data_IF_147742967886
#
_entry.id   IF_147742967886
#
_cell.length_a   1.000
_cell.length_b   1.000
_cell.length_c   1.000
_cell.angle_alpha   90.00
_cell.angle_beta   90.00
_cell.angle_gamma   90.00
#
_symmetry.space_group_name_H-M   'P 1'
#
loop_
_entity.id
_entity.type
_entity.pdbx_description
1 polymer ?
#
# COMPACT_ATOMS: atom_id res chain seq x y z
N UNK A 1 -21.99 -5.82 37.45
CA UNK A 1 -20.57 -5.77 36.87
C UNK A 1 -21.00 -5.53 35.86
N UNK A 2 -21.18 -6.85 35.06
CA UNK A 2 -22.36 -6.54 33.78
C UNK A 2 -22.78 -5.29 33.34
N UNK A 3 -24.09 -5.08 33.92
CA UNK A 3 -24.69 -4.00 34.14
C UNK A 3 -24.08 -2.69 33.84
N UNK A 4 -22.93 -2.41 34.99
CA UNK A 4 -22.55 -1.21 35.40
C UNK A 4 -21.33 -0.88 34.21
N UNK A 5 -20.67 -1.86 33.54
CA UNK A 5 -20.04 -1.77 32.22
C UNK A 5 -20.33 -1.45 30.99
N UNK A 6 -21.71 -2.26 30.67
CA UNK A 6 -22.83 -2.00 29.99
C UNK A 6 -23.41 -0.37 30.07
N UNK A 7 -23.76 -0.06 30.90
CA UNK A 7 -24.31 1.40 31.35
C UNK A 7 -22.96 2.53 31.34
N UNK A 8 -21.86 2.48 31.56
CA UNK A 8 -21.20 3.16 30.97
C UNK A 8 -20.01 3.41 30.12
N UNK A 9 -20.45 1.72 28.66
CA UNK A 9 -20.24 1.83 27.96
C UNK A 9 -21.42 2.80 26.53
N UNK A 10 -22.77 2.66 27.37
CA UNK A 10 -23.55 3.53 26.61
C UNK A 10 -23.57 4.70 26.56
N UNK A 11 -23.35 5.38 27.82
CA UNK A 11 -22.78 6.73 28.20
C UNK A 11 -21.61 7.57 27.40
N UNK A 12 -20.73 6.45 27.23
CA UNK A 12 -19.31 6.74 26.81
C UNK A 12 -20.07 7.17 24.61
N UNK A 13 -20.59 5.93 24.34
CA UNK A 13 -20.94 5.88 23.29
C UNK A 13 -21.97 6.70 22.55
N UNK A 14 -22.80 7.59 23.90
CA UNK A 14 -23.72 8.21 23.18
C UNK A 14 -22.93 9.78 22.96
N UNK A 15 -22.18 9.93 24.06
CA UNK A 15 -20.84 10.86 24.09
C UNK A 15 -20.46 11.42 22.59
N UNK A 16 -19.49 10.31 22.65
CA UNK A 16 -18.95 9.93 21.33
C UNK A 16 -20.01 10.57 20.30
N UNK A 17 -20.99 10.31 20.04
CA UNK A 17 -22.22 10.37 19.27
C UNK A 17 -22.73 12.37 18.79
N UNK A 18 -22.61 12.88 20.33
CA UNK A 18 -22.82 14.00 20.81
C UNK A 18 -21.50 15.62 19.92
N UNK A 19 -20.60 14.35 20.01
CA UNK A 19 -19.14 15.00 19.29
C UNK A 19 -19.14 15.38 18.05
N UNK A 20 -19.96 14.45 17.14
CA UNK A 20 -20.12 14.30 16.01
C UNK A 20 -20.48 15.29 15.08
N UNK A 21 -19.71 15.78 14.01
CA UNK A 21 -20.11 16.98 13.29
C UNK A 21 -21.74 16.35 12.84
N UNK A 22 -22.61 17.21 13.01
CA UNK A 22 -23.77 17.10 12.77
C UNK A 22 -24.40 17.25 11.09
N UNK A 23 -23.46 17.94 10.47
CA UNK A 23 -23.38 17.55 8.76
C UNK A 23 -22.97 16.49 8.17
N UNK A 24 -22.60 15.69 8.79
CA UNK A 24 -22.20 14.08 8.31
C UNK A 24 -23.34 13.17 8.58
N UNK A 25 -24.79 13.53 9.31
CA UNK A 25 -25.84 12.52 9.91
C UNK A 25 -26.53 12.63 8.49
N UNK A 26 -26.88 11.24 8.17
CA UNK A 26 -27.40 11.12 7.03
C UNK A 26 -26.94 10.84 5.73
N UNK A 27 -25.42 11.23 5.73
CA UNK A 27 -24.65 10.11 5.27
C UNK A 27 -24.38 8.90 5.09
N UNK A 28 -24.42 8.18 3.63
CA UNK A 28 -24.53 7.07 3.98
C UNK A 28 -23.25 6.33 4.41
N UNK A 29 -23.34 5.48 5.54
CA UNK A 29 -22.51 4.74 6.43
C UNK A 29 -21.93 5.40 7.88
N UNK A 30 -22.97 6.87 7.83
CA UNK A 30 -21.84 7.93 9.23
C UNK A 30 -22.98 7.76 9.71
N UNK A 31 -24.17 6.95 10.18
CA UNK A 31 -24.83 6.90 11.42
C UNK A 31 -24.58 6.55 12.44
N UNK A 32 -23.89 5.54 12.17
CA UNK A 32 -23.42 4.93 13.29
C UNK A 32 -21.76 3.81 13.04
N UNK A 33 -20.85 3.51 13.89
CA UNK A 33 -19.72 3.16 13.45
C UNK A 33 -19.76 1.00 13.64
N UNK A 34 -21.50 0.86 13.45
CA UNK A 34 -21.88 -0.36 14.05
C UNK A 34 -21.43 -1.04 12.29
N UNK A 35 -22.00 -0.23 11.54
CA UNK A 35 -22.35 -0.89 9.82
C UNK A 35 -20.80 -0.72 9.23
N UNK A 36 -19.74 0.49 9.52
CA UNK A 36 -18.78 0.21 9.35
C UNK A 36 -17.88 -0.90 9.52
N UNK A 37 -17.76 -1.06 11.03
CA UNK A 37 -17.37 -2.37 11.70
C UNK A 37 -17.95 -3.37 11.44
N UNK A 38 -19.36 -3.73 10.66
CA UNK A 38 -19.29 -5.47 10.15
C UNK A 38 -19.19 -5.43 8.98
N UNK A 39 -18.71 -4.19 8.22
CA UNK A 39 -18.44 -4.39 6.80
C UNK A 39 -16.82 -5.08 6.93
N UNK A 40 -15.94 -4.12 8.11
CA UNK A 40 -14.50 -4.58 7.66
C UNK A 40 -14.59 -5.85 8.23
N UNK A 41 -15.38 -6.31 9.07
CA UNK A 41 -15.06 -7.73 10.09
C UNK A 41 -15.44 -8.87 8.76
N UNK A 42 -16.83 -8.63 8.05
CA UNK A 42 -17.05 -9.52 7.01
C UNK A 42 -16.18 -9.55 6.04
N UNK A 43 -15.40 -8.68 5.38
CA UNK A 43 -14.00 -8.31 4.62
C UNK A 43 -13.10 -9.07 5.25
N UNK A 44 -12.45 -8.83 6.59
CA UNK A 44 -11.85 -9.79 6.91
C UNK A 44 -11.63 -11.46 7.05
N UNK A 45 -13.04 -11.60 7.55
CA UNK A 45 -13.50 -13.10 7.47
C UNK A 45 -13.18 -13.70 6.15
N UNK A 46 -14.05 -13.30 5.38
CA UNK A 46 -14.09 -13.27 3.04
C UNK A 46 -12.34 -13.59 3.10
N UNK A 47 -10.98 -12.51 3.58
CA UNK A 47 -10.21 -12.42 3.02
C UNK A 47 -9.34 -13.21 3.48
N UNK A 48 -9.73 -13.20 4.72
CA UNK A 48 -8.56 -14.19 5.54
C UNK A 48 -9.13 -16.22 5.58
N UNK A 49 -10.21 -16.00 5.55
CA UNK A 49 -10.56 -17.39 6.07
C UNK A 49 -11.70 -17.95 5.37
N UNK A 50 -13.15 -17.81 3.94
CA UNK A 50 -13.66 -18.69 3.63
C UNK A 50 -13.35 -17.74 2.14
N UNK A 51 -13.25 -16.82 1.88
CA UNK A 51 -12.35 -16.94 0.58
C UNK A 51 -11.61 -17.59 -0.60
N UNK A 52 -10.83 -17.97 0.52
CA UNK A 52 -9.01 -18.82 -0.05
C UNK A 52 -10.04 -20.18 0.41
N UNK A 53 -10.51 -20.53 0.77
CA UNK A 53 -11.24 -22.18 1.29
C UNK A 53 -12.06 -22.59 0.08
N UNK A 54 -13.09 -21.11 -0.43
CA UNK A 54 -14.10 -22.16 -1.59
C UNK A 54 -13.42 -21.41 -2.71
N UNK A 55 -11.57 -20.99 -2.80
CA UNK A 55 -10.87 -20.85 -4.22
C UNK A 55 -9.96 -21.95 -3.72
N UNK A 56 -9.96 -22.99 -2.75
CA UNK A 56 -9.19 -23.92 -2.83
C UNK A 56 -9.31 -25.02 -3.56
N UNK A 57 -10.73 -25.35 -3.80
CA UNK A 57 -10.87 -26.48 -5.04
C UNK A 57 -11.46 -25.78 -6.00
N UNK A 58 -11.37 -24.60 -6.69
CA UNK A 58 -11.65 -23.53 -7.84
C UNK A 58 -10.44 -23.26 -9.00
N UNK A 59 -10.96 -23.55 -9.99
CA UNK A 59 -9.56 -22.47 -10.74
C UNK A 59 -9.53 -21.16 -10.70
N UNK A 60 -8.35 -20.39 -10.59
CA UNK A 60 -8.41 -18.94 -10.54
C UNK A 60 -8.89 -18.06 -11.62
N UNK A 61 -10.20 -17.09 -10.55
CA UNK A 61 -10.71 -16.26 -12.02
C UNK A 61 -10.52 -15.74 -12.69
N UNK A 62 -10.95 -15.43 -14.21
CA UNK A 62 -10.00 -14.71 -15.41
C UNK A 62 -10.90 -13.50 -15.34
N UNK A 63 -10.56 -12.33 -14.38
CA UNK A 63 -11.24 -11.41 -14.20
C UNK A 63 -10.57 -9.83 -14.74
N UNK A 64 -9.72 -9.84 -16.21
CA UNK A 64 -9.29 -9.45 -16.58
C UNK A 64 -9.70 -7.91 -17.23
N UNK A 65 -11.33 -8.50 -17.48
CA UNK A 65 -12.08 -6.83 -17.75
C UNK A 65 -12.64 -6.21 -16.52
N UNK A 66 -13.47 -6.80 -15.88
CA UNK A 66 -13.80 -6.46 -14.41
C UNK A 66 -12.52 -5.61 -13.64
N UNK A 67 -11.12 -6.23 -13.62
CA UNK A 67 -9.97 -5.39 -13.16
C UNK A 67 -9.31 -4.25 -13.49
N UNK A 68 -9.96 -3.73 -15.20
CA UNK A 68 -9.65 -2.64 -15.89
C UNK A 68 -10.58 -1.67 -15.72
N UNK A 69 -12.12 -1.97 -15.87
CA UNK A 69 -12.82 -0.92 -15.37
C UNK A 69 -12.72 -0.75 -14.13
N UNK A 70 -12.96 -1.56 -13.19
CA UNK A 70 -12.56 -0.85 -11.54
C UNK A 70 -11.14 0.31 -11.58
N UNK A 71 -9.83 -0.51 -11.83
CA UNK A 71 -8.85 0.23 -11.71
C UNK A 71 -9.31 1.59 -12.76
N UNK A 72 -9.66 1.86 -13.61
CA UNK A 72 -9.77 3.02 -14.42
C UNK A 72 -11.38 4.11 -13.75
N UNK A 73 -12.51 2.71 -13.03
CA UNK A 73 -13.01 3.89 -12.08
C UNK A 73 -12.00 4.54 -10.86
N UNK A 74 -11.71 3.46 -10.55
CA UNK A 74 -10.78 4.48 -9.25
C UNK A 74 -9.96 5.68 -9.66
N UNK A 75 -9.20 5.64 -10.93
CA UNK A 75 -8.23 6.99 -11.19
C UNK A 75 -9.66 7.97 -11.02
N UNK A 76 -10.64 7.99 -12.04
CA UNK A 76 -11.39 8.94 -12.29
C UNK A 76 -12.19 9.60 -10.74
N UNK A 77 -11.57 7.98 -10.44
CA UNK A 77 -12.49 8.69 -8.30
C UNK A 77 -11.58 9.48 -7.98
N UNK A 78 -10.42 9.26 -7.41
CA UNK A 78 -9.66 9.51 -7.17
C UNK A 78 -9.00 10.83 -7.77
N UNK A 79 -9.19 11.09 -8.83
CA UNK A 79 -8.92 12.40 -9.59
C UNK A 79 -10.16 13.54 -9.11
N UNK A 80 -11.53 13.01 -9.39
CA UNK A 80 -12.30 13.81 -8.67
C UNK A 80 -12.22 14.31 -7.54
N UNK A 81 -11.81 13.42 -6.87
CA UNK A 81 -11.86 13.45 -4.95
C UNK A 81 -10.66 14.76 -4.67
N UNK A 82 -9.43 14.95 -5.56
CA UNK A 82 -7.98 15.33 -5.82
C UNK A 82 -8.80 17.02 -6.13
N UNK A 83 -9.73 16.70 -7.38
CA UNK A 83 -10.28 18.36 -7.70
C UNK A 83 -10.95 18.82 -6.70
N UNK A 84 -11.74 18.21 -5.77
CA UNK A 84 -12.43 18.42 -4.65
C UNK A 84 -12.18 18.64 -3.74
N UNK A 85 -11.17 17.98 -3.24
CA UNK A 85 -10.25 18.79 -2.10
C UNK A 85 -9.32 20.00 -2.10
N UNK A 86 -8.68 19.75 -3.47
CA UNK A 86 -8.07 21.36 -3.51
C UNK A 86 -9.06 22.30 -3.77
N UNK A 87 -10.30 22.52 -4.51
CA UNK A 87 -11.51 23.99 -4.42
C UNK A 87 -12.17 23.58 -3.46
N UNK A 88 -11.81 22.46 -2.46
CA UNK A 88 -12.80 23.13 -1.01
C UNK A 88 -11.73 23.52 0.21
N UNK A 89 -10.62 24.11 -0.30
CA UNK A 89 -9.67 24.87 0.52
C UNK A 89 -8.60 24.50 0.17
N UNK A 90 -8.34 23.90 -0.38
CA UNK A 90 -6.26 23.67 -0.50
C UNK A 90 -5.74 24.96 -1.64
N UNK A 91 -6.62 24.78 -2.43
CA UNK A 91 -6.50 25.86 -3.75
C UNK A 91 -7.41 27.68 -3.50
N UNK A 92 -8.03 27.13 -2.50
CA UNK A 92 -9.61 28.65 -2.44
C UNK A 92 -9.33 29.08 -0.80
N UNK A 93 -8.05 29.19 -0.42
CA UNK A 93 -8.47 29.86 0.95
C UNK A 93 -7.47 29.45 2.09
N UNK A 94 -7.32 27.92 2.19
CA UNK A 94 -6.40 27.53 3.17
C UNK A 94 -4.60 27.99 2.99
N UNK A 95 -4.00 28.16 4.07
CA UNK A 95 -2.49 28.80 4.34
C UNK A 95 -1.32 27.69 4.19
N UNK A 96 -1.98 26.06 3.80
CA UNK A 96 -0.99 25.20 4.09
C UNK A 96 -0.10 24.93 5.33
N UNK A 97 -0.33 25.67 6.11
CA UNK A 97 -0.03 25.58 7.65
C UNK A 97 -1.47 25.30 8.77
N UNK A 98 -1.18 26.13 9.62
CA UNK A 98 -2.88 25.84 10.43
C UNK A 98 -4.27 25.97 10.17
N UNK A 99 -4.46 25.23 9.08
CA UNK A 99 -6.20 25.42 8.94
C UNK A 99 -7.07 24.87 9.58
N UNK A 100 -8.09 25.06 10.33
CA UNK A 100 -8.51 24.51 11.40
C UNK A 100 -10.04 24.50 10.06
N UNK A 101 -10.96 23.11 11.14
CA UNK A 101 -12.06 22.99 10.49
C UNK A 101 -13.31 24.10 10.50
N UNK A 102 -13.62 24.18 9.20
CA UNK A 102 -14.44 24.90 9.23
C UNK A 102 -16.19 24.33 9.45
N UNK A 103 -16.61 24.59 10.76
CA UNK A 103 -18.00 23.90 11.19
C UNK A 103 -19.26 24.85 10.67
N UNK A 104 -19.30 26.03 9.87
CA UNK A 104 -20.27 26.51 9.06
C UNK A 104 -21.01 25.61 8.20
N UNK A 105 -22.26 26.40 7.74
CA UNK A 105 -23.05 25.66 6.96
C UNK A 105 -22.39 26.60 5.22
N UNK A 106 -21.08 26.98 5.36
CA UNK A 106 -20.82 27.88 3.86
C UNK A 106 -20.81 26.57 2.90
N UNK A 107 -20.87 27.27 1.55
CA UNK A 107 -20.85 26.20 0.43
C UNK A 107 -19.45 25.41 0.38
N UNK A 108 -18.66 26.09 1.05
CA UNK A 108 -16.93 25.86 0.81
C UNK A 108 -16.77 24.73 1.94
N UNK A 109 -17.32 25.15 3.29
CA UNK A 109 -17.42 23.66 4.40
C UNK A 109 -18.03 22.41 4.01
N UNK A 110 -19.27 22.68 3.68
CA UNK A 110 -20.23 21.72 2.92
C UNK A 110 -19.41 20.91 2.15
N UNK A 111 -18.46 21.23 1.08
CA UNK A 111 -17.88 20.78 0.09
C UNK A 111 -16.90 20.30 0.82
N UNK A 112 -16.09 20.75 1.55
CA UNK A 112 -15.44 19.76 2.37
C UNK A 112 -15.65 18.43 3.03
N UNK A 113 -16.52 18.74 3.82
CA UNK A 113 -17.46 18.01 4.12
C UNK A 113 -17.64 16.79 3.21
N UNK A 114 -18.76 16.87 2.12
CA UNK A 114 -18.63 16.22 0.84
C UNK A 114 -17.47 15.26 0.61
N UNK A 115 -16.41 15.92 0.71
CA UNK A 115 -15.16 15.00 -0.01
C UNK A 115 -14.61 14.44 0.94
N UNK A 116 -14.53 14.87 2.51
CA UNK A 116 -13.89 13.74 3.33
C UNK A 116 -14.70 12.71 3.34
N UNK A 117 -16.06 12.35 2.83
CA UNK A 117 -16.79 11.51 2.99
C UNK A 117 -16.29 10.60 1.81
N UNK A 118 -16.43 11.37 0.97
CA UNK A 118 -16.36 10.19 -0.63
C UNK A 118 -15.18 9.82 -0.22
N UNK A 119 -13.80 10.45 -0.20
CA UNK A 119 -12.97 9.80 0.31
C UNK A 119 -12.77 8.66 1.53
N UNK A 120 -13.52 8.75 2.60
CA UNK A 120 -14.03 7.49 3.25
C UNK A 120 -14.67 6.39 2.03
N UNK A 121 -15.54 6.60 1.63
CA UNK A 121 -16.32 6.08 0.80
C UNK A 121 -15.33 5.67 -0.01
N UNK A 122 -13.95 6.08 -0.59
CA UNK A 122 -13.24 4.98 -1.98
C UNK A 122 -12.92 4.20 -1.41
N UNK A 123 -12.58 3.99 0.55
CA UNK A 123 -11.39 3.39 1.24
C UNK A 123 -12.28 2.10 1.04
N UNK A 124 -13.54 1.95 1.45
CA UNK A 124 -14.54 1.01 1.13
C UNK A 124 -14.28 0.09 -0.37
N UNK A 125 -14.56 1.35 -1.24
CA UNK A 125 -14.65 0.53 -2.61
C UNK A 125 -12.98 -0.34 -2.84
N UNK A 126 -12.30 0.66 -2.29
CA UNK A 126 -10.91 -0.17 -2.37
C UNK A 126 -10.38 -1.85 -1.62
N UNK A 127 -11.39 -2.21 -0.61
CA UNK A 127 -11.55 -3.47 -0.37
C UNK A 127 -11.47 -4.18 -1.68
N UNK A 128 -12.20 -4.09 -2.22
CA UNK A 128 -12.19 -4.89 -3.35
C UNK A 128 -11.08 -5.40 -4.07
N UNK A 129 -9.41 -4.66 -3.94
CA UNK A 129 -8.49 -5.10 -3.98
C UNK A 129 -8.32 -6.39 -3.44
N UNK A 130 -8.59 -6.67 -2.41
CA UNK A 130 -7.96 -7.76 -1.78
C UNK A 130 -8.91 -8.68 -2.54
N UNK A 131 -10.38 -8.80 -2.40
CA UNK A 131 -11.28 -9.66 -3.14
C UNK A 131 -10.44 -9.88 -4.48
N UNK A 132 -10.20 -9.15 -5.69
CA UNK A 132 -9.64 -9.56 -6.22
C UNK A 132 -8.35 -10.48 -6.07
N UNK A 133 -7.48 -9.95 -5.51
CA UNK A 133 -6.89 -10.98 -5.13
C UNK A 133 -6.96 -12.51 -4.85
N UNK A 134 -8.18 -12.80 -4.01
CA UNK A 134 -7.85 -14.05 -3.35
C UNK A 134 -8.71 -14.71 -4.35
N UNK A 135 -10.10 -13.88 -4.98
CA UNK A 135 -10.49 -15.01 -6.70
C UNK A 135 -9.39 -14.88 -7.37
N UNK A 136 -8.46 -14.67 -7.53
CA UNK A 136 -6.86 -14.76 -8.46
C UNK A 136 -6.32 -15.84 -8.11
N UNK A 137 -6.23 -16.26 -6.53
CA UNK A 137 -5.59 -17.05 -6.13
C UNK A 137 -4.22 -16.12 -6.17
N UNK A 138 -4.16 -14.76 -5.96
CA UNK A 138 -2.79 -14.32 -5.70
C UNK A 138 -2.35 -13.99 -4.49
N UNK A 139 -2.01 -15.01 -3.27
CA UNK A 139 -2.06 -14.81 -2.04
C UNK A 139 -0.79 -14.44 -1.50
N UNK A 140 -0.06 -14.15 -2.47
CA UNK A 140 1.62 -13.34 -2.34
C UNK A 140 1.49 -12.14 -2.52
N UNK A 141 0.27 -11.33 -2.91
CA UNK A 141 -0.27 -9.94 -2.81
C UNK A 141 -0.81 -9.35 -1.85
N UNK A 142 -1.45 -10.32 -0.88
CA UNK A 142 -2.22 -10.23 0.34
C UNK A 142 -1.07 -10.50 1.70
N UNK A 143 -0.16 -9.39 1.76
CA UNK A 143 0.09 -9.17 2.87
C UNK A 143 -0.13 -8.61 4.10
N UNK A 144 0.82 -8.86 4.99
CA UNK A 144 0.33 -8.06 6.34
C UNK A 144 -0.01 -6.56 6.11
N UNK A 145 1.01 -6.01 5.41
CA UNK A 145 0.74 -4.57 4.82
C UNK A 145 -0.23 -4.36 4.22
N UNK A 146 -1.14 -4.77 3.21
CA UNK A 146 -1.84 -4.73 2.48
C UNK A 146 -2.93 -4.88 3.37
N UNK A 147 -3.44 -5.96 3.96
CA UNK A 147 -4.92 -6.27 4.80
C UNK A 147 -4.51 -5.39 6.14
N UNK A 148 -3.37 -4.71 7.28
CA UNK A 148 -4.01 -3.53 7.84
C UNK A 148 -4.17 -2.71 7.47
N UNK A 149 -3.22 -2.26 6.11
CA UNK A 149 -3.83 -0.57 5.37
C UNK A 149 -5.23 -0.37 4.93
N UNK A 150 -6.02 -1.79 4.32
CA UNK A 150 -7.34 -1.54 4.10
C UNK A 150 -7.77 -1.60 4.76
N UNK A 151 -7.96 -2.52 5.79
CA UNK A 151 -8.83 -2.54 7.52
C UNK A 151 -8.57 -1.17 8.03
N UNK A 152 -7.36 -1.07 8.47
CA UNK A 152 -7.07 -0.04 9.49
C UNK A 152 -7.67 1.63 8.90
N UNK A 153 -7.45 1.68 8.07
CA UNK A 153 -7.67 3.19 7.16
C UNK A 153 -9.06 3.38 6.99
N UNK A 154 -9.98 2.47 6.36
CA UNK A 154 -11.39 3.19 6.74
C UNK A 154 -12.11 3.13 8.04
N UNK A 155 -11.68 2.37 9.32
CA UNK A 155 -11.77 2.53 10.43
C UNK A 155 -11.52 3.70 10.85
N UNK A 156 -10.05 4.03 10.96
CA UNK A 156 -9.77 5.47 11.31
C UNK A 156 -10.34 6.76 10.45
N UNK A 157 -10.90 6.58 9.41
CA UNK A 157 -11.15 7.67 8.37
C UNK A 157 -12.88 7.43 8.86
N UNK A 158 -13.14 6.52 9.37
CA UNK A 158 -14.72 6.99 9.67
C UNK A 158 -14.76 7.73 10.98
N UNK A 159 -14.17 7.45 11.43
CA UNK A 159 -13.81 8.54 12.91
C UNK A 159 -13.38 9.98 12.71
N UNK A 160 -12.02 9.80 11.45
CA UNK A 160 -11.91 11.28 11.29
C UNK A 160 -12.66 12.52 10.31
N UNK A 161 -14.01 11.41 9.93
CA UNK A 161 -14.81 12.49 9.26
C UNK A 161 -16.16 13.11 10.07
N UNK A 162 -16.49 12.14 10.49
CA UNK A 162 -17.16 11.88 11.95
C UNK A 162 -16.71 12.75 13.03
N UNK A 163 -15.70 13.56 13.35
CA UNK A 163 -15.68 14.59 13.78
C UNK A 163 -14.85 15.78 13.42
N UNK A 164 -13.59 15.31 12.85
CA UNK A 164 -13.29 16.59 11.98
C UNK A 164 -13.09 16.13 10.27
N UNK A 165 -14.24 16.46 9.71
CA UNK A 165 -14.11 17.04 8.28
C UNK A 165 -13.68 17.83 7.51
N UNK A 166 -12.42 18.10 7.57
CA UNK A 166 -11.80 19.18 7.20
C UNK A 166 -10.12 19.33 7.46
N UNK A 167 -9.68 20.94 7.53
CA UNK A 167 -9.04 21.26 7.83
C UNK A 167 -7.67 20.78 7.30
N UNK A 168 -6.75 21.06 7.84
CA UNK A 168 -5.31 20.59 7.49
C UNK A 168 -5.09 19.22 8.07
N UNK A 169 -5.77 18.36 8.73
CA UNK A 169 -6.18 17.03 9.03
C UNK A 169 -6.54 16.70 7.48
N UNK A 170 -7.26 17.10 6.34
CA UNK A 170 -7.53 16.75 5.54
C UNK A 170 -5.94 16.88 4.20
N UNK A 171 -5.70 17.38 4.62
CA UNK A 171 -3.75 16.89 3.46
C UNK A 171 -3.44 15.98 2.87
N UNK A 172 -3.56 14.76 4.04
CA UNK A 172 -3.30 13.46 3.62
C UNK A 172 -4.02 12.43 3.23
N UNK A 173 -5.33 13.22 3.31
CA UNK A 173 -6.21 12.16 1.92
C UNK A 173 -6.02 13.06 0.33
N UNK A 174 -5.50 14.47 0.77
CA UNK A 174 -5.65 14.92 -0.84
C UNK A 174 -4.06 14.27 -1.36
N UNK A 175 -3.16 14.39 -0.70
CA UNK A 175 -1.96 13.55 -1.23
C UNK A 175 -2.21 12.14 -1.41
N UNK A 176 -2.92 11.59 -0.54
CA UNK A 176 -3.28 9.87 -0.89
C UNK A 176 -4.03 10.02 -2.19
N UNK A 177 -4.91 10.52 -2.43
CA UNK A 177 -5.84 10.89 -3.78
C UNK A 177 -4.60 11.15 -4.77
N UNK A 178 -4.26 11.72 -4.99
CA UNK A 178 -2.86 12.11 -6.23
C UNK A 178 -1.72 10.57 -5.96
N UNK A 179 -1.81 10.24 -5.06
CA UNK A 179 -0.72 9.02 -5.27
C UNK A 179 -1.50 7.64 -5.97
N UNK A 180 -3.30 7.72 -5.90
CA UNK A 180 -4.18 6.82 -5.79
C UNK A 180 -4.28 6.70 -7.51
N UNK A 181 -4.06 7.99 -8.21
CA UNK A 181 -4.35 8.24 -9.62
C UNK A 181 -3.36 7.33 -10.02
N UNK A 182 -2.33 7.77 -9.81
CA UNK A 182 -1.17 6.89 -10.07
C UNK A 182 -0.85 5.62 -10.01
N UNK A 183 -1.07 5.39 -8.83
CA UNK A 183 -0.83 3.96 -8.37
C UNK A 183 -1.86 3.13 -9.03
N UNK A 184 -3.29 3.59 -9.27
CA UNK A 184 -4.33 2.54 -10.01
C UNK A 184 -4.06 2.44 -11.43
N UNK A 185 -3.89 4.01 -11.67
CA UNK A 185 -3.30 3.96 -13.68
C UNK A 185 -2.32 2.72 -14.03
N UNK A 186 -1.58 2.51 -13.38
CA UNK A 186 -0.15 1.40 -13.17
C UNK A 186 -1.21 0.24 -13.31
N UNK A 187 -1.78 -0.13 -12.07
CA UNK A 187 -2.65 -1.00 -11.75
C UNK A 187 -3.62 -1.83 -13.57
N UNK A 188 -4.19 -0.53 -13.94
CA UNK A 188 -5.18 -0.65 -14.75
C UNK A 188 -4.51 -1.07 -15.97
N UNK A 189 -3.19 -0.62 -16.03
CA UNK A 189 -2.70 -0.72 -16.90
C UNK A 189 -1.79 -2.42 -17.36
N UNK A 190 -1.13 -2.67 -15.91
CA UNK A 190 -0.90 -3.62 -15.37
C UNK A 190 -1.99 -5.28 -15.83
N UNK A 191 -3.32 -4.44 -16.03
CA UNK A 191 -4.44 -5.74 -15.93
C UNK A 191 -4.36 -5.96 -17.65
N UNK A 192 -4.52 -4.88 -18.64
CA UNK A 192 -4.60 -4.96 -19.72
C UNK A 192 -3.73 -5.76 -20.22
N UNK A 193 -2.90 -6.07 -19.94
CA UNK A 193 -1.74 -7.75 -20.51
C UNK A 193 -0.37 -7.39 -20.86
N UNK A 194 0.20 -8.38 -21.43
CA UNK A 194 1.92 -8.26 -21.38
C UNK A 194 2.03 -6.71 -22.67
N UNK A 195 1.18 -6.78 -23.55
CA UNK A 195 0.90 -5.71 -24.42
C UNK A 195 1.44 -4.40 -23.86
N UNK A 196 1.03 -3.67 -22.58
CA UNK A 196 1.43 -3.02 -22.06
C UNK A 196 2.42 -3.47 -20.94
N UNK A 197 2.46 -4.29 -19.87
CA UNK A 197 3.25 -4.24 -19.10
C UNK A 197 4.63 -4.15 -19.22
N UNK A 198 5.21 -4.34 -20.44
CA UNK A 198 6.55 -3.94 -20.92
C UNK A 198 7.13 -2.46 -20.73
N UNK A 199 5.98 -1.53 -20.96
CA UNK A 199 6.14 0.30 -20.75
C UNK A 199 6.17 0.24 -19.38
N UNK A 200 5.63 -0.69 -18.29
CA UNK A 200 5.78 -0.28 -17.00
C UNK A 200 6.95 -0.49 -15.98
N UNK A 201 8.06 -0.09 -16.49
CA UNK A 201 9.15 -0.23 -16.09
C UNK A 201 9.89 0.53 -14.81
N UNK A 202 8.66 1.83 -14.48
CA UNK A 202 8.38 2.53 -13.69
C UNK A 202 8.11 1.89 -12.35
N UNK A 203 7.80 0.85 -11.97
CA UNK A 203 7.36 0.06 -10.81
C UNK A 203 7.90 0.43 -9.58
N UNK A 204 9.59 0.57 -9.51
CA UNK A 204 9.62 1.13 -8.57
C UNK A 204 9.69 2.45 -8.34
N UNK A 205 9.56 3.23 -9.14
CA UNK A 205 8.88 4.64 -8.86
C UNK A 205 7.71 5.30 -7.99
N UNK A 206 6.96 4.25 -8.31
CA UNK A 206 5.50 3.62 -7.59
C UNK A 206 5.73 3.94 -5.77
N UNK A 207 6.59 2.93 -5.97
CA UNK A 207 6.59 3.02 -4.23
C UNK A 207 7.83 3.73 -3.92
N UNK A 208 8.82 4.45 -4.10
CA UNK A 208 9.34 5.87 -4.12
C UNK A 208 8.16 6.46 -3.66
N UNK A 209 7.34 7.08 -4.83
CA UNK A 209 6.51 8.32 -4.31
C UNK A 209 5.24 7.94 -3.45
N UNK A 210 4.92 6.50 -3.10
CA UNK A 210 4.43 6.24 -1.81
C UNK A 210 5.21 6.72 -0.83
N UNK A 211 6.43 6.40 -0.66
CA UNK A 211 7.19 6.76 0.39
C UNK A 211 7.61 8.48 0.75
N UNK A 212 7.77 9.00 -0.79
CA UNK A 212 7.49 10.06 -0.61
C UNK A 212 6.42 11.08 0.08
N UNK A 213 5.49 10.41 -0.56
CA UNK A 213 3.62 11.11 0.27
C UNK A 213 3.83 10.60 1.56
N UNK A 214 4.52 9.76 2.79
CA UNK A 214 4.47 10.09 4.05
C UNK A 214 5.34 10.85 5.05
N UNK A 215 6.42 11.02 3.91
CA UNK A 215 7.31 12.12 4.29
C UNK A 215 6.64 13.04 4.37
N UNK A 216 6.01 13.72 3.70
CA UNK A 216 5.48 15.07 3.09
C UNK A 216 3.91 15.03 3.95
N UNK A 217 3.70 13.94 4.06
CA UNK A 217 2.50 14.41 5.68
C UNK A 217 2.72 14.46 6.44
N UNK A 218 3.80 13.83 6.74
CA UNK A 218 4.37 13.65 8.43
C UNK A 218 5.06 14.93 8.62
N UNK A 219 5.63 15.68 7.38
CA UNK A 219 6.37 17.14 7.88
C UNK A 219 4.97 17.90 8.11
N UNK A 220 4.49 17.80 7.08
CA UNK A 220 2.99 18.65 7.62
C UNK A 220 2.12 18.92 8.40
N UNK A 221 1.81 17.61 9.43
CA UNK A 221 1.60 17.09 10.56
C UNK A 221 2.41 18.25 11.54
N UNK A 222 3.78 17.78 11.21
CA UNK A 222 4.42 18.31 12.34
C UNK A 222 4.59 19.56 12.17
N UNK A 223 4.40 20.45 11.55
CA UNK A 223 4.31 22.19 11.70
C UNK A 223 2.95 22.40 12.68
N UNK A 224 2.42 21.47 12.82
CA UNK A 224 1.56 21.63 14.74
C UNK A 224 2.35 21.78 15.54
N UNK A 225 2.97 21.22 15.91
CA UNK A 225 4.02 21.02 17.28
C UNK A 225 4.80 22.62 17.40
N UNK A 226 5.35 23.47 15.70
CA UNK A 226 6.61 24.18 15.77
C UNK A 226 5.24 25.82 15.95
N UNK A 227 4.08 25.80 15.61
CA UNK A 227 3.11 26.71 15.88
C UNK A 227 3.08 27.42 17.09
N UNK A 228 3.31 28.76 17.09
CA UNK A 228 2.53 29.16 18.84
C UNK A 228 1.77 29.24 18.75
N UNK A 229 0.32 29.42 18.02
CA UNK A 229 -1.21 29.89 17.99
C UNK A 229 -1.38 28.79 17.04
N UNK A 230 -1.99 27.75 16.89
CA UNK A 230 -3.17 27.40 15.80
C UNK A 230 -4.32 26.36 16.74
N UNK A 231 -5.34 26.72 16.53
CA UNK A 231 -7.09 27.01 16.57
C UNK A 231 -7.27 25.42 16.51
N UNK A 232 -6.76 25.01 15.60
CA UNK A 232 -7.25 23.34 15.24
C UNK A 232 -7.78 22.79 16.21
N UNK A 233 -9.27 22.77 16.33
CA UNK A 233 -9.85 22.26 16.92
C UNK A 233 -9.50 20.50 18.04
N UNK A 234 -9.22 19.95 17.12
CA UNK A 234 -8.85 18.35 17.62
C UNK A 234 -7.51 17.90 17.41
N UNK A 235 -6.68 18.29 18.24
CA UNK A 235 -5.09 17.95 18.33
C UNK A 235 -4.82 16.82 17.63
N UNK A 236 -5.81 15.65 18.48
CA UNK A 236 -5.18 14.31 18.98
C UNK A 236 -5.60 13.21 17.40
N UNK A 237 -6.04 14.18 16.69
CA UNK A 237 -6.82 13.25 14.91
C UNK A 237 -5.06 13.73 14.09
N UNK A 238 -4.50 15.21 14.47
CA UNK A 238 -2.94 15.38 14.06
C UNK A 238 -1.84 14.30 14.58
N UNK A 239 -1.91 14.31 16.22
CA UNK A 239 -1.21 13.14 16.65
C UNK A 239 -1.21 11.86 15.99
N UNK A 240 -2.70 10.99 15.52
CA UNK A 240 -2.66 10.09 15.19
C UNK A 240 -2.25 9.73 13.71
N UNK A 241 -2.91 10.88 13.18
CA UNK A 241 -2.05 11.21 11.60
C UNK A 241 -0.60 10.95 11.17
N UNK A 242 0.24 11.68 12.25
CA UNK A 242 1.50 11.48 12.43
C UNK A 242 2.02 10.08 12.94
N UNK A 243 1.97 9.32 13.85
CA UNK A 243 1.88 8.22 14.11
C UNK A 243 1.75 7.19 13.36
N UNK A 244 0.73 6.77 12.52
CA UNK A 244 0.05 6.32 11.37
C UNK A 244 0.69 6.31 10.16
N UNK A 245 1.14 7.62 9.93
CA UNK A 245 2.38 7.96 8.69
C UNK A 245 3.67 7.64 9.14
N UNK A 246 4.02 7.40 10.23
CA UNK A 246 4.91 6.84 10.80
C UNK A 246 5.24 5.82 11.07
N UNK A 247 4.00 4.41 10.99
CA UNK A 247 4.05 3.55 11.31
C UNK A 247 4.02 3.05 9.85
N UNK A 248 3.27 3.12 8.91
CA UNK A 248 3.57 3.08 7.66
C UNK A 248 4.64 3.39 7.00
N UNK A 249 5.00 4.71 7.10
CA UNK A 249 6.79 4.55 6.57
C UNK A 249 7.16 3.44 6.72
N UNK A 250 7.86 3.24 8.12
CA UNK A 250 8.58 1.99 8.74
C UNK A 250 8.27 0.56 7.58
N UNK A 251 6.56 0.68 7.66
CA UNK A 251 6.28 -0.58 6.72
C UNK A 251 6.34 -0.85 5.18
N UNK A 252 6.68 0.35 4.73
CA UNK A 252 6.85 0.49 3.38
C UNK A 252 8.31 0.42 3.15
N UNK A 253 9.38 1.12 3.94
CA UNK A 253 10.45 0.89 4.45
C UNK A 253 11.29 -0.74 3.77
N UNK A 254 10.46 -0.95 5.17
CA UNK A 254 10.88 -2.78 5.22
C UNK A 254 10.01 -3.19 3.92
N UNK A 255 9.19 -2.84 3.24
CA UNK A 255 8.68 -3.78 1.64
C UNK A 255 9.52 -3.11 0.98
N UNK A 256 10.05 -1.61 0.80
CA UNK A 256 11.03 -1.59 -0.24
C UNK A 256 12.42 -2.31 0.09
N UNK A 257 12.83 -2.67 1.04
CA UNK A 257 14.28 -2.98 1.41
C UNK A 257 14.02 -4.57 0.81
N UNK A 258 12.92 -5.50 1.36
CA UNK A 258 12.65 -7.15 0.85
C UNK A 258 12.22 -7.31 -0.81
N UNK A 259 11.67 -6.25 -1.35
CA UNK A 259 11.18 -6.16 -2.63
C UNK A 259 12.66 -5.98 -3.45
N UNK A 260 13.25 -4.89 -3.14
CA UNK A 260 14.23 -4.05 -4.31
C UNK A 260 15.44 -4.19 -4.08
N UNK A 261 15.87 -3.95 -2.61
CA UNK A 261 17.17 -4.74 -2.45
C UNK A 261 17.58 -6.12 -1.72
N UNK A 262 16.70 -6.78 -1.55
CA UNK A 262 16.92 -8.68 -1.26
C UNK A 262 16.15 -9.09 -3.03
N UNK A 263 15.58 -8.13 -3.72
CA UNK A 263 15.44 -8.42 -5.51
C UNK A 263 14.22 -9.28 -5.30
N UNK A 264 13.55 -10.02 -3.82
CA UNK A 264 12.21 -10.53 -4.20
C UNK A 264 11.03 -10.36 -5.01
N UNK A 265 10.61 -9.01 -5.46
CA UNK A 265 9.84 -9.03 -6.16
C UNK A 265 10.50 -7.59 -7.49
N UNK A 266 11.30 -7.74 -8.30
CA UNK A 266 11.60 -7.16 -9.25
C UNK A 266 10.97 -6.73 -10.45
N UNK A 267 11.04 -5.86 -11.12
CA UNK A 267 10.06 -5.57 -12.05
C UNK A 267 10.48 -6.83 -13.28
N UNK A 268 9.66 -7.32 -14.00
CA UNK A 268 9.52 -8.78 -14.86
C UNK A 268 10.16 -7.89 -15.99
N UNK A 269 11.78 -7.68 -15.92
CA UNK A 269 12.97 -7.48 -17.12
C UNK A 269 12.44 -8.75 -18.07
N UNK A 270 12.43 -7.63 -19.59
CA UNK A 270 12.02 -8.58 -21.05
C UNK A 270 13.17 -9.56 -21.25
N UNK A 271 14.17 -9.74 -20.56
CA UNK A 271 14.65 -10.89 -20.99
C UNK A 271 14.82 -12.34 -20.57
N UNK A 272 13.60 -12.87 -20.08
CA UNK A 272 13.17 -14.16 -19.33
C UNK A 272 12.43 -14.80 -20.67
N UNK A 273 11.67 -14.07 -21.72
CA UNK A 273 11.15 -14.24 -22.18
C UNK A 273 11.90 -15.32 -24.06
N UNK A 274 13.30 -15.37 -23.86
CA UNK A 274 14.00 -16.04 -24.97
C UNK A 274 14.87 -17.14 -24.19
N UNK A 275 14.68 -17.39 -23.07
CA UNK A 275 15.42 -18.97 -22.83
C UNK A 275 14.74 -19.96 -22.43
N UNK A 276 13.41 -19.94 -22.39
CA UNK A 276 12.64 -21.37 -22.42
C UNK A 276 11.78 -21.53 -23.84
N UNK A 277 12.49 -21.25 -24.52
CA UNK A 277 12.34 -22.36 -26.13
C UNK A 277 12.93 -23.14 -26.77
N UNK A 278 14.46 -23.44 -26.45
CA UNK A 278 15.12 -24.29 -26.96
C UNK A 278 15.30 -25.49 -25.80
N UNK A 279 14.74 -26.70 -25.50
CA UNK A 279 15.12 -27.73 -25.54
C UNK A 279 13.81 -28.60 -25.05
N UNK A 280 13.45 -29.11 -25.78
CA UNK A 280 12.77 -30.43 -26.04
C UNK A 280 13.05 -31.27 -26.79
N UNK A 281 14.05 -31.95 -26.69
CA UNK A 281 14.98 -33.07 -27.55
C UNK A 281 15.02 -34.38 -26.20
N UNK A 282 14.72 -35.59 -26.27
CA UNK A 282 15.08 -36.74 -24.98
C UNK A 282 16.12 -36.70 -25.42
N UNK A 283 16.65 -37.57 -24.43
CA UNK A 283 17.59 -38.46 -23.92
C UNK A 283 18.59 -38.79 -22.35
N UNK A 284 17.95 -39.35 -22.22
CA UNK A 284 18.93 -40.77 -21.00
C UNK A 284 19.85 -40.34 -20.04
N UNK A 285 19.38 -41.00 -19.09
CA UNK A 285 20.28 -41.00 -17.56
C UNK A 285 21.99 -40.81 -17.76
N UNK A 286 22.22 -40.24 -16.67
CA UNK A 286 23.15 -40.80 -15.81
C UNK A 286 24.97 -39.50 -16.28
N UNK A 287 25.06 -38.58 -15.13
CA UNK A 287 26.39 -38.29 -14.80
C UNK A 287 26.26 -36.92 -13.70
N UNK A 288 27.22 -37.90 -12.33
CA UNK A 288 27.16 -37.30 -11.20
C UNK A 288 28.73 -35.68 -11.91
N UNK A 289 28.74 -34.63 -11.28
CA UNK A 289 29.99 -34.23 -11.60
C UNK A 289 29.79 -33.17 -10.19
N UNK A 290 30.43 -32.63 -9.39
CA UNK A 290 30.25 -31.68 -7.98
C UNK A 290 30.72 -30.46 -8.70
N UNK A 291 30.60 -29.29 -8.02
CA UNK A 291 31.11 -27.87 -7.56
C UNK A 291 32.09 -26.96 -8.37
N UNK A 292 31.25 -26.02 -8.20
CA UNK A 292 32.22 -24.91 -7.12
C UNK A 292 31.52 -23.39 -7.71
N UNK A 293 31.97 -22.59 -6.29
CA UNK A 293 31.59 -21.77 -6.25
C UNK A 293 32.37 -20.59 -7.02
N UNK A 294 31.73 -19.44 -7.29
CA UNK A 294 32.52 -18.22 -8.37
C UNK A 294 32.10 -17.19 -7.41
N UNK A 295 32.83 -16.35 -6.95
CA UNK A 295 33.01 -15.04 -6.08
C UNK A 295 33.41 -14.42 -7.33
N UNK A 296 33.08 -13.41 -7.85
CA UNK A 296 33.95 -11.96 -8.75
C UNK A 296 33.52 -10.96 -8.29
N UNK A 297 34.01 -10.18 -7.61
CA UNK A 297 33.80 -8.62 -7.17
C UNK A 297 34.95 -7.43 -7.98
N UNK A 298 34.97 -6.38 -8.43
CA UNK A 298 36.06 -5.19 -9.04
C UNK A 298 36.03 -5.16 -10.45
N UNK A 299 36.16 -4.53 -10.73
CA UNK A 299 36.06 -3.14 -11.52
C UNK A 299 38.24 -3.28 -11.78
N UNK A 300 37.99 -2.80 -13.19
CA UNK A 300 39.42 -1.90 -13.23
C UNK A 300 40.12 -2.42 -14.42
N UNK A 301 39.98 -1.38 -15.77
CA UNK A 301 40.55 -1.25 -17.26
C UNK A 301 41.81 -0.69 -16.80
N UNK A 302 43.00 -1.24 -17.30
CA UNK A 302 43.98 -1.30 -17.89
C UNK A 302 44.91 -1.70 -19.00
N UNK A 303 45.25 -1.02 -19.80
CA UNK A 303 46.09 -1.57 -21.21
C UNK A 303 48.16 -1.40 -20.84
N UNK A 304 48.60 -2.67 -20.42
CA UNK A 304 49.78 -2.37 -21.43
C UNK A 304 50.63 -3.83 -21.31
N UNK A 305 51.65 -3.97 -22.81
CA UNK A 305 52.01 -4.89 -23.02
C UNK A 305 53.52 -5.22 -22.28
N UNK A 306 53.78 -6.66 -22.37
CA UNK A 306 54.93 -6.97 -21.87
C UNK A 306 55.54 -8.80 -21.96
N UNK A 307 56.16 -9.23 -22.65
CA UNK A 307 56.52 -10.31 -23.24
C UNK A 307 57.15 -10.87 -21.49
N UNK A 308 57.49 -11.92 -21.25
CA UNK A 308 58.67 -13.41 -21.04
C UNK A 308 58.27 -14.35 -20.25
N UNK A 309 59.07 -15.56 -20.59
CA UNK A 309 58.91 -16.74 -20.65
C UNK A 309 58.62 -17.10 -19.09
N UNK A 310 58.47 -18.41 -18.68
CA UNK A 310 58.41 -18.97 -17.54
C UNK A 310 57.82 -20.24 -17.01
N UNK A 311 58.70 -21.42 -17.19
CA UNK A 311 57.88 -22.84 -17.02
C UNK A 311 57.44 -23.58 -15.86
N UNK A 312 56.53 -24.45 -15.46
CA UNK A 312 55.82 -25.25 -14.46
C UNK A 312 56.58 -25.29 -13.26
N UNK A 313 55.88 -25.63 -12.73
CA UNK A 313 56.01 -27.14 -11.84
C UNK A 313 54.09 -27.08 -10.92
N UNK A 314 53.90 -28.82 -11.12
CA UNK A 314 52.89 -29.22 -10.74
C UNK A 314 53.33 -29.97 -9.22
N UNK A 315 52.80 -30.10 -7.83
CA UNK A 315 52.57 -31.39 -7.64
C UNK A 315 51.32 -31.44 -6.53
N UNK A 316 50.52 -32.86 -6.36
CA UNK A 316 49.24 -32.78 -6.01
C UNK A 316 49.58 -33.52 -4.51
N UNK A 317 49.01 -33.58 -3.58
CA UNK A 317 48.71 -33.82 -1.90
C UNK A 317 47.46 -34.32 -2.17
N UNK A 318 47.18 -35.81 -1.53
CA UNK A 318 46.15 -36.42 -1.06
C UNK A 318 45.26 -36.08 -0.20
N UNK A 319 44.19 -36.18 0.30
CA UNK A 319 43.31 -36.57 1.30
C UNK A 319 42.69 -37.60 1.61
N UNK A 320 42.61 -38.25 2.84
CA UNK A 320 41.95 -39.64 2.95
C UNK A 320 39.99 -39.16 3.71
N UNK A 321 39.73 -40.05 3.03
CA UNK A 321 38.14 -40.06 3.42
C UNK A 321 37.72 -40.19 5.02
N UNK A 322 36.94 -39.37 5.80
CA UNK A 322 36.26 -40.41 7.20
C UNK A 322 35.34 -39.52 7.20
N UNK A 323 34.04 -40.52 7.47
CA UNK A 323 32.17 -40.25 7.24
C UNK A 323 32.03 -39.71 8.89
N UNK A 324 30.59 -39.82 8.63
CA UNK A 324 29.91 -39.76 9.64
C UNK A 324 29.61 -38.61 10.68
N UNK A 325 28.76 -38.17 11.10
CA UNK A 325 26.99 -38.74 11.34
C UNK A 325 25.89 -37.32 11.46
N UNK A 326 24.96 -37.80 11.67
CA UNK A 326 23.66 -37.04 11.91
C UNK A 326 23.49 -36.68 13.03
N UNK A 327 22.92 -35.39 13.51
CA UNK A 327 21.49 -35.52 14.76
C UNK A 327 20.66 -34.48 13.48
#
# INVERSE_FOLDING_TARGET
>A
MLEMVTERMLEVYDKLLEWRDPRVRGYPLMDSPVNMTAILLVYLFFVLYAGPRIMATRKPFQLKGPMIVYNFFLVFLSSFIVYEFLMSGWLTGYTWRCDPVDYSDSPQGLRMVRVAWLFLISKFIELMDTVFFVLRKKHSQITFLHIFHHSFMPWTWWWGVSFVPGGMGSFHAMVNSVVHVIMYFYYGLSAAGPRFQKYLWWKKYMTAIQLTQFVLVSLHATQYYFMDSCDYQMPLILHLIWMYGTFFFILFSNFWYQAYVKGKRLPKSTEQLSVNSKDNSALSNGAVANSASVVSNGSGVHHENGLTNGKKHHENGSSHSGKMKKA
#
